data_IF_788637043414
#
_entry.id   IF_788637043414
#
_cell.length_a   1.000
_cell.length_b   1.000
_cell.length_c   1.000
_cell.angle_alpha   90.00
_cell.angle_beta   90.00
_cell.angle_gamma   90.00
#
_symmetry.space_group_name_H-M   'P 1'
#
loop_
_entity.id
_entity.type
_entity.pdbx_description
1 polymer ?
#
# COMPACT_ATOMS: atom_id res chain seq x y z
N UNK A 1 -13.41 -21.25 11.39
CA UNK A 1 -13.02 -20.12 9.97
C UNK A 1 -13.82 -18.87 10.34
N UNK A 2 -13.36 -17.82 10.60
CA UNK A 2 -13.98 -16.56 10.41
C UNK A 2 -14.81 -15.75 9.46
N UNK A 3 -15.48 -15.64 9.44
CA UNK A 3 -16.29 -14.98 8.43
C UNK A 3 -15.89 -14.21 7.98
N UNK A 4 -15.13 -14.39 6.34
CA UNK A 4 -14.30 -12.52 5.62
C UNK A 4 -15.64 -12.09 4.66
N UNK A 5 -16.60 -12.38 4.75
CA UNK A 5 -17.57 -11.40 4.26
C UNK A 5 -17.27 -10.05 4.39
N UNK A 6 -17.26 -9.10 3.24
CA UNK A 6 -16.82 -8.01 3.62
C UNK A 6 -17.84 -7.19 2.77
N UNK A 7 -18.46 -5.96 3.35
CA UNK A 7 -19.26 -4.88 2.63
C UNK A 7 -18.34 -3.61 2.84
N UNK A 8 -18.26 -2.99 1.67
CA UNK A 8 -17.76 -2.14 1.64
C UNK A 8 -18.28 -1.21 0.54
N UNK A 9 -18.49 0.23 1.23
CA UNK A 9 -19.64 1.30 0.36
C UNK A 9 -20.90 0.49 -0.18
N UNK A 10 -21.08 -0.50 0.88
CA UNK A 10 -22.37 -1.27 -0.20
C UNK A 10 -22.47 -2.37 -0.83
N UNK A 11 -21.22 -2.64 -0.96
CA UNK A 11 -20.71 -3.51 -2.65
C UNK A 11 -20.04 -4.79 -1.37
N UNK A 12 -21.36 -5.73 -1.44
CA UNK A 12 -20.75 -6.84 -0.39
C UNK A 12 -20.00 -8.07 -1.62
N UNK A 13 -18.92 -8.28 -1.04
CA UNK A 13 -18.63 -9.53 -1.05
C UNK A 13 -17.79 -10.52 -0.86
N UNK A 14 -17.59 -11.81 -1.10
CA UNK A 14 -17.24 -13.57 0.30
C UNK A 14 -15.99 -12.85 0.50
N UNK A 15 -15.60 -11.96 0.56
CA UNK A 15 -14.08 -11.28 0.99
C UNK A 15 -13.79 -10.31 0.75
N UNK A 16 -12.28 -10.11 1.77
CA UNK A 16 -12.32 -8.28 1.54
C UNK A 16 -10.88 -8.25 0.37
N UNK A 17 -10.49 -9.01 -0.24
CA UNK A 17 -9.40 -9.57 -1.68
C UNK A 17 -10.05 -9.03 -2.82
N UNK A 18 -10.10 -7.75 -3.38
CA UNK A 18 -10.49 -7.31 -4.82
C UNK A 18 -8.85 -7.82 -5.68
N UNK A 19 -8.93 -8.29 -7.15
CA UNK A 19 -7.91 -7.72 -7.95
C UNK A 19 -8.28 -5.91 -8.47
N UNK A 20 -6.68 -5.45 -8.34
CA UNK A 20 -6.65 -4.16 -8.53
C UNK A 20 -6.62 -4.31 -10.14
N UNK A 21 -7.77 -3.08 -11.13
CA UNK A 21 -7.35 -2.27 -12.32
C UNK A 21 -6.27 -2.61 -12.68
N UNK A 22 -5.46 -3.55 -13.52
CA UNK A 22 -4.58 -3.91 -14.11
C UNK A 22 -4.89 -5.18 -14.93
N UNK A 23 -3.67 -5.60 -15.62
CA UNK A 23 -3.74 -6.49 -16.92
C UNK A 23 -4.48 -8.04 -16.36
N UNK A 24 -4.16 -7.87 -15.12
CA UNK A 24 -5.17 -9.40 -14.70
C UNK A 24 -6.61 -9.00 -14.53
N UNK A 25 -7.05 -7.74 -15.20
CA UNK A 25 -8.61 -7.55 -14.87
C UNK A 25 -9.56 -6.79 -16.41
N UNK A 26 -8.09 -7.03 -17.25
CA UNK A 26 -8.69 -6.53 -18.24
C UNK A 26 -9.54 -7.08 -19.77
N UNK A 27 -10.19 -8.30 -19.24
CA UNK A 27 -10.99 -9.36 -20.15
C UNK A 27 -11.37 -10.65 -19.48
N UNK A 28 -12.92 -10.56 -19.74
CA UNK A 28 -13.58 -11.57 -18.88
C UNK A 28 -13.08 -12.96 -18.70
N UNK A 29 -12.33 -13.72 -19.71
CA UNK A 29 -11.79 -14.69 -19.39
C UNK A 29 -10.59 -14.46 -18.53
N UNK A 30 -9.81 -13.76 -17.86
CA UNK A 30 -9.23 -13.38 -17.13
C UNK A 30 -9.99 -13.17 -15.37
N UNK A 31 -10.99 -12.62 -15.49
CA UNK A 31 -11.68 -12.09 -14.32
C UNK A 31 -13.04 -13.59 -13.88
N UNK A 32 -13.22 -13.67 -14.54
CA UNK A 32 -13.84 -15.32 -14.79
C UNK A 32 -12.93 -16.54 -13.98
N UNK A 33 -11.59 -16.16 -14.23
CA UNK A 33 -11.16 -17.42 -13.40
C UNK A 33 -10.53 -17.16 -12.34
N UNK A 34 -10.41 -15.30 -12.13
CA UNK A 34 -10.18 -15.37 -11.08
C UNK A 34 -11.35 -15.69 -9.63
N UNK A 35 -12.75 -15.25 -9.89
CA UNK A 35 -13.80 -15.07 -9.51
C UNK A 35 -14.18 -17.25 -9.17
N UNK A 36 -13.64 -17.99 -10.01
CA UNK A 36 -13.55 -18.89 -9.82
C UNK A 36 -12.55 -19.69 -8.72
N UNK A 37 -11.50 -19.09 -8.75
CA UNK A 37 -10.22 -19.19 -7.82
C UNK A 37 -10.77 -19.10 -6.47
N UNK A 38 -12.08 -17.96 -5.84
CA UNK A 38 -12.68 -17.55 -4.65
C UNK A 38 -11.76 -15.99 -4.59
N UNK A 39 -11.94 -15.09 -5.71
CA UNK A 39 -11.58 -13.55 -5.50
C UNK A 39 -13.15 -12.96 -4.80
N UNK A 40 -12.58 -12.15 -4.13
CA UNK A 40 -13.98 -11.81 -3.65
C UNK A 40 -14.34 -10.40 -4.74
N UNK A 41 -13.77 -9.90 -5.55
CA UNK A 41 -14.07 -8.64 -6.22
C UNK A 41 -13.24 -8.46 -7.53
N UNK A 42 -13.19 -7.51 -8.41
CA UNK A 42 -12.34 -6.86 -9.28
C UNK A 42 -12.27 -5.77 -9.39
N UNK A 43 -11.74 -4.80 -9.75
CA UNK A 43 -12.10 -3.24 -9.79
C UNK A 43 -11.29 -3.27 -11.83
N UNK A 44 -11.96 -3.49 -12.57
CA UNK A 44 -12.01 -3.86 -14.33
C UNK A 44 -10.68 -2.84 -14.80
N UNK A 45 -10.27 -3.53 -15.69
CA UNK A 45 -9.13 -2.21 -15.87
C UNK A 45 -9.54 -1.02 -16.35
N UNK A 46 -8.77 -0.10 -16.53
CA UNK A 46 -9.35 1.50 -16.84
C UNK A 46 -9.77 1.23 -18.06
N UNK A 47 -11.15 1.69 -17.75
CA UNK A 47 -11.97 2.34 -19.49
C UNK A 47 -10.97 3.89 -20.12
N UNK A 48 -11.12 4.18 -21.20
CA UNK A 48 -11.27 4.79 -22.04
C UNK A 48 -12.86 5.65 -22.36
N UNK A 49 -12.65 6.97 -23.05
CA UNK A 49 -13.65 7.19 -23.56
C UNK A 49 -13.96 6.42 -25.25
N UNK A 50 -15.02 6.60 -25.80
CA UNK A 50 -15.83 6.13 -27.42
C UNK A 50 -14.52 6.70 -28.02
N UNK A 51 -14.19 6.08 -28.74
CA UNK A 51 -13.12 6.20 -29.71
C UNK A 51 -12.01 5.26 -29.77
N UNK A 52 -10.95 5.74 -30.68
CA UNK A 52 -9.78 4.28 -31.09
C UNK A 52 -9.20 3.74 -29.63
N UNK A 53 -9.25 2.95 -29.23
CA UNK A 53 -8.08 2.73 -28.04
C UNK A 53 -7.08 3.28 -27.86
N UNK A 54 -6.14 3.52 -26.62
CA UNK A 54 -5.08 3.41 -26.43
C UNK A 54 -3.71 2.13 -27.27
N UNK A 55 -3.07 3.03 -27.98
CA UNK A 55 -2.01 2.31 -28.58
C UNK A 55 -0.63 2.04 -27.42
N UNK A 56 -0.74 0.77 -27.33
CA UNK A 56 0.19 0.42 -26.06
C UNK A 56 1.53 0.09 -26.61
N UNK A 57 2.95 0.32 -26.25
CA UNK A 57 4.34 -0.18 -27.26
C UNK A 57 4.09 -1.98 -27.27
N UNK A 58 4.93 -2.36 -27.94
CA UNK A 58 4.51 -3.83 -28.75
C UNK A 58 5.89 -4.11 -28.20
N UNK A 59 6.73 -3.85 -27.47
CA UNK A 59 8.02 -4.53 -26.53
C UNK A 59 7.59 -4.41 -25.22
N UNK A 60 8.88 -4.81 -24.55
CA UNK A 60 9.22 -5.29 -22.72
C UNK A 60 7.95 -3.82 -22.21
N UNK A 61 6.73 -4.71 -21.63
CA UNK A 61 6.25 -3.10 -20.70
C UNK A 61 6.84 -3.16 -19.48
N UNK A 62 7.82 -4.64 -19.14
CA UNK A 62 7.57 -4.52 -17.53
C UNK A 62 9.39 -4.85 -17.18
N UNK A 63 9.60 -3.78 -16.26
CA UNK A 63 11.14 -3.87 -15.57
C UNK A 63 10.69 -4.56 -13.94
N UNK A 64 12.01 -5.03 -13.56
CA UNK A 64 11.74 -6.02 -11.98
C UNK A 64 13.12 -5.44 -11.29
N UNK A 65 12.85 -6.09 -9.87
CA UNK A 65 13.87 -5.57 -9.11
C UNK A 65 13.60 -7.23 -8.16
N UNK A 66 14.95 -7.79 -7.95
CA UNK A 66 14.95 -9.00 -7.65
C UNK A 66 16.12 -9.08 -6.27
N UNK A 67 15.68 -10.14 -5.60
CA UNK A 67 16.33 -10.44 -4.05
C UNK A 67 17.53 -11.08 -5.17
N UNK A 68 18.45 -11.79 -4.01
CA UNK A 68 19.30 -12.23 -4.11
C UNK A 68 19.20 -13.83 -4.36
N UNK A 69 18.36 -13.89 -4.54
CA UNK A 69 17.20 -15.40 -4.68
C UNK A 69 16.52 -15.35 -5.80
N UNK A 70 16.70 -14.19 -6.66
CA UNK A 70 15.65 -13.96 -7.76
C UNK A 70 14.50 -13.95 -7.35
N UNK A 71 14.16 -13.97 -5.54
CA UNK A 71 12.95 -13.52 -5.92
C UNK A 71 12.56 -12.24 -6.06
N UNK A 72 11.05 -12.15 -6.68
CA UNK A 72 10.65 -10.84 -7.01
C UNK A 72 10.32 -9.79 -6.11
N UNK A 73 11.23 -8.72 -6.17
CA UNK A 73 10.80 -7.72 -4.56
C UNK A 73 9.68 -5.96 -5.01
N UNK A 74 9.74 -6.39 -6.56
CA UNK A 74 9.18 -4.53 -7.55
C UNK A 74 9.04 -5.54 -8.74
N UNK A 75 7.69 -4.61 -9.20
CA UNK A 75 8.02 -4.74 -10.80
C UNK A 75 7.79 -2.91 -11.13
N UNK A 76 8.01 -2.70 -12.59
CA UNK A 76 8.31 -1.27 -12.81
C UNK A 76 7.31 -1.49 -14.17
N UNK A 77 5.95 -0.60 -14.44
CA UNK A 77 5.90 -1.61 -15.50
C UNK A 77 4.98 0.15 -16.70
N UNK A 78 5.34 0.07 -18.35
CA UNK A 78 5.23 1.52 -18.71
C UNK A 78 3.83 1.16 -19.59
N UNK A 79 2.69 0.18 -19.38
CA UNK A 79 1.51 0.06 -19.42
C UNK A 79 0.52 0.90 -19.50
N UNK A 80 0.08 1.24 -20.48
CA UNK A 80 -1.63 2.41 -20.60
C UNK A 80 -2.40 1.81 -20.16
N UNK A 81 -3.81 2.38 -20.16
CA UNK A 81 -4.83 1.95 -19.95
C UNK A 81 -5.43 1.05 -20.82
N UNK A 82 -6.48 0.08 -20.95
CA UNK A 82 -6.73 -1.42 -22.01
C UNK A 82 -6.85 -0.14 -23.20
N UNK A 83 -6.36 -1.36 -23.96
CA UNK A 83 -6.14 -1.35 -25.35
C UNK A 83 -7.54 -1.50 -26.36
N UNK A 84 -8.45 -2.19 -25.57
CA UNK A 84 -9.43 -3.07 -26.06
C UNK A 84 -10.37 -2.09 -26.72
N UNK A 85 -11.47 -2.03 -27.68
CA UNK A 85 -13.00 -1.10 -28.00
C UNK A 85 -13.33 -1.30 -26.50
N UNK A 86 -14.06 0.17 -26.04
CA UNK A 86 -14.89 0.49 -24.87
C UNK A 86 -16.20 -0.89 -25.06
N UNK A 87 -16.88 -1.02 -26.10
CA UNK A 87 -18.05 -1.71 -26.35
C UNK A 87 -17.74 -3.32 -25.89
N UNK A 88 -16.87 -3.67 -26.08
CA UNK A 88 -16.15 -5.28 -25.61
C UNK A 88 -15.79 -5.05 -24.12
N UNK A 89 -15.95 -4.18 -23.44
CA UNK A 89 -15.68 -4.24 -22.18
C UNK A 89 -17.00 -4.03 -21.39
N UNK A 90 -17.64 -2.91 -22.09
CA UNK A 90 -18.86 -2.66 -21.16
C UNK A 90 -19.67 -3.94 -21.94
N UNK A 91 -20.12 -4.87 -22.14
CA UNK A 91 -20.20 -6.30 -22.39
C UNK A 91 -20.16 -7.03 -21.92
N UNK A 92 -19.01 -7.80 -21.93
CA UNK A 92 -17.74 -8.25 -20.75
C UNK A 92 -18.36 -8.03 -19.32
N UNK A 93 -18.18 -6.69 -18.90
CA UNK A 93 -18.53 -6.41 -17.55
C UNK A 93 -19.97 -6.90 -17.41
N UNK A 94 -20.85 -6.38 -17.69
CA UNK A 94 -22.26 -7.12 -17.85
C UNK A 94 -22.48 -8.23 -18.14
N UNK A 95 -21.88 -9.05 -18.36
CA UNK A 95 -22.52 -10.23 -18.67
C UNK A 95 -21.56 -11.11 -17.57
N UNK A 96 -20.44 -10.97 -16.93
CA UNK A 96 -19.64 -11.27 -15.89
C UNK A 96 -20.78 -10.83 -14.57
N UNK A 97 -21.13 -9.25 -14.52
CA UNK A 97 -21.63 -9.49 -13.49
C UNK A 97 -22.88 -10.21 -13.55
N UNK A 98 -23.71 -9.86 -14.30
CA UNK A 98 -24.93 -11.47 -14.15
C UNK A 98 -24.21 -12.42 -14.03
N UNK A 99 -23.43 -12.93 -14.41
CA UNK A 99 -23.26 -14.33 -14.12
C UNK A 99 -22.67 -14.41 -12.58
N UNK A 100 -21.72 -13.54 -12.03
CA UNK A 100 -21.49 -13.43 -10.69
C UNK A 100 -21.66 -12.03 -9.94
N UNK A 101 -23.11 -12.57 -9.10
CA UNK A 101 -23.91 -10.81 -8.50
C UNK A 101 -23.26 -11.05 -7.36
N UNK A 102 -22.70 -12.38 -6.66
CA UNK A 102 -22.55 -12.34 -5.69
C UNK A 102 -20.76 -11.58 -5.40
N UNK A 103 -20.25 -11.51 -6.37
CA UNK A 103 -19.03 -10.34 -6.52
C UNK A 103 -19.05 -9.04 -6.72
N UNK A 104 -17.79 -8.46 -6.02
CA UNK A 104 -17.65 -6.85 -6.45
C UNK A 104 -17.20 -7.19 -7.73
N UNK A 105 -17.99 -5.84 -8.41
CA UNK A 105 -17.28 -5.23 -10.16
C UNK A 105 -17.22 -3.94 -10.07
N UNK A 106 -16.11 -2.98 -10.08
CA UNK A 106 -15.34 -1.90 -9.91
C UNK A 106 -15.46 -1.58 -10.93
N UNK A 107 -15.76 -0.32 -11.63
CA UNK A 107 -14.99 -0.03 -12.89
C UNK A 107 -14.18 0.74 -13.32
N UNK A 108 -12.74 0.72 -13.61
CA UNK A 108 -12.30 1.70 -13.50
C UNK A 108 -12.16 2.80 -14.54
N UNK A 109 -12.02 4.14 -14.46
CA UNK A 109 -12.37 5.31 -15.44
C UNK A 109 -11.37 6.11 -16.06
N UNK A 110 -10.70 6.43 -17.29
CA UNK A 110 -10.23 7.59 -17.10
C UNK A 110 -10.10 8.22 -18.52
N UNK A 111 -11.29 9.42 -18.74
CA UNK A 111 -11.92 10.17 -19.68
C UNK A 111 -10.71 11.74 -19.62
N UNK A 112 -11.42 12.28 -21.00
CA UNK A 112 -10.80 13.74 -20.81
C UNK A 112 -11.16 14.48 -19.23
N UNK A 113 -10.88 15.10 -19.01
CA UNK A 113 -11.06 16.50 -17.65
C UNK A 113 -11.35 17.08 -18.37
N UNK A 114 -12.96 16.98 -19.09
CA UNK A 114 -14.11 17.88 -19.05
C UNK A 114 -15.56 17.12 -18.78
N UNK A 115 -16.66 17.77 -18.26
CA UNK A 115 -17.65 17.42 -17.43
C UNK A 115 -18.81 16.68 -18.73
N UNK A 116 -18.55 16.45 -19.86
CA UNK A 116 -19.18 16.18 -21.11
C UNK A 116 -18.61 14.49 -21.27
N UNK A 117 -17.43 14.54 -21.33
CA UNK A 117 -16.47 13.07 -21.30
C UNK A 117 -17.11 12.28 -20.05
N UNK A 118 -17.15 12.56 -18.95
CA UNK A 118 -17.20 12.41 -17.53
C UNK A 118 -19.23 11.42 -17.81
N UNK A 119 -19.83 12.38 -17.99
CA UNK A 119 -21.45 12.27 -18.37
C UNK A 119 -21.94 10.82 -19.22
N UNK A 120 -20.86 11.17 -20.51
CA UNK A 120 -21.37 9.80 -21.27
C UNK A 120 -20.81 8.97 -21.19
N UNK A 121 -19.94 8.72 -20.34
CA UNK A 121 -18.90 6.81 -20.12
C UNK A 121 -19.95 6.65 -18.58
N UNK A 122 -20.32 7.51 -17.74
CA UNK A 122 -20.89 7.19 -16.43
C UNK A 122 -22.11 5.97 -16.88
N UNK A 123 -23.25 7.19 -17.62
CA UNK A 123 -24.28 6.36 -18.20
C UNK A 123 -24.01 4.99 -18.87
N UNK A 124 -23.13 4.85 -19.62
CA UNK A 124 -22.71 3.57 -20.14
C UNK A 124 -22.33 2.45 -19.19
N UNK A 125 -21.85 3.19 -18.47
CA UNK A 125 -21.30 2.13 -17.11
C UNK A 125 -22.49 1.43 -16.14
N UNK A 126 -23.39 2.29 -16.06
CA UNK A 126 -24.75 1.78 -15.56
C UNK A 126 -24.95 1.38 -16.04
N UNK A 127 -25.46 0.78 -17.45
CA UNK A 127 -26.36 0.07 -18.15
C UNK A 127 -25.36 -1.54 -18.10
N UNK A 128 -24.24 -1.69 -17.21
CA UNK A 128 -23.36 -2.54 -17.03
C UNK A 128 -24.18 -3.47 -15.42
N UNK A 129 -24.73 -2.55 -15.14
CA UNK A 129 -24.96 -3.05 -13.49
C UNK A 129 -23.60 -3.14 -12.68
N UNK A 130 -22.61 -2.86 -12.93
CA UNK A 130 -21.30 -2.57 -12.01
C UNK A 130 -21.58 -2.28 -11.03
N UNK A 131 -21.31 -2.13 -9.39
CA UNK A 131 -21.47 -2.14 -8.40
C UNK A 131 -21.08 -0.59 -8.24
N UNK A 132 -20.15 -0.40 -8.86
CA UNK A 132 -19.15 1.29 -8.54
C UNK A 132 -18.11 1.82 -9.92
N UNK A 133 -17.91 3.06 -9.31
CA UNK A 133 -16.33 3.51 -10.09
C UNK A 133 -15.43 3.47 -9.44
N UNK A 134 -14.33 3.26 -10.21
CA UNK A 134 -12.90 3.55 -9.68
C UNK A 134 -12.23 4.91 -10.52
N UNK A 135 -11.71 6.36 -10.01
CA UNK A 135 -11.57 7.36 -10.78
C UNK A 135 -9.60 6.94 -11.11
N UNK A 136 -9.56 6.68 -11.77
CA UNK A 136 -8.00 6.54 -11.84
C UNK A 136 -7.26 7.95 -12.57
N UNK A 137 -6.68 8.35 -11.51
CA UNK A 137 -5.82 9.55 -10.97
C UNK A 137 -4.07 9.01 -10.77
N UNK A 138 -4.00 8.08 -11.36
CA UNK A 138 -2.85 7.49 -10.60
C UNK A 138 -1.78 6.99 -10.87
N UNK A 139 -2.40 6.84 -12.87
CA UNK A 139 -1.11 6.72 -13.86
C UNK A 139 -0.14 7.00 -14.39
N UNK A 140 0.87 6.94 -13.99
CA UNK A 140 2.17 8.39 -13.95
C UNK A 140 2.85 7.94 -15.19
N UNK A 141 2.75 7.21 -15.83
CA UNK A 141 3.28 7.04 -17.53
C UNK A 141 2.40 6.91 -18.37
N UNK A 142 2.98 7.42 -19.38
CA UNK A 142 2.13 7.96 -20.86
C UNK A 142 0.95 8.56 -20.71
N UNK A 143 0.02 8.32 -20.20
CA UNK A 143 -1.23 9.46 -19.63
C UNK A 143 -0.88 11.02 -18.91
N UNK A 144 0.09 10.68 -17.86
CA UNK A 144 0.56 11.59 -17.58
C UNK A 144 1.11 12.83 -18.71
N UNK A 145 1.48 12.80 -19.67
CA UNK A 145 2.57 13.38 -20.73
C UNK A 145 1.15 13.88 -21.75
N UNK A 146 0.32 13.36 -21.47
CA UNK A 146 -1.73 14.21 -22.14
C UNK A 146 -2.27 14.68 -21.12
N UNK A 147 -1.30 15.33 -19.94
CA UNK A 147 -2.49 15.69 -19.19
C UNK A 147 -3.80 15.19 -18.31
N UNK A 148 -3.26 13.44 -18.35
CA UNK A 148 -4.49 12.70 -17.67
C UNK A 148 -3.99 11.52 -16.56
N UNK A 149 -4.49 10.81 -15.78
CA UNK A 149 -3.51 10.16 -14.51
C UNK A 149 -3.02 10.81 -13.45
N UNK A 150 -1.60 10.57 -13.40
CA UNK A 150 -1.15 11.36 -12.20
C UNK A 150 -0.62 12.95 -12.52
N UNK A 151 -0.86 13.77 -13.39
CA UNK A 151 -1.08 14.98 -13.67
C UNK A 151 -2.15 15.57 -13.42
N UNK A 152 -3.49 14.71 -13.19
CA UNK A 152 -5.04 15.38 -12.78
C UNK A 152 -4.67 15.04 -11.11
N UNK A 153 -4.23 13.91 -10.80
CA UNK A 153 -4.05 13.21 -9.25
C UNK A 153 -3.50 13.96 -8.81
N UNK A 154 -2.32 14.70 -9.12
CA UNK A 154 -1.21 15.98 -8.18
C UNK A 154 -1.67 17.05 -8.15
N UNK A 155 -3.25 17.39 -8.53
CA UNK A 155 -4.08 18.79 -8.39
C UNK A 155 -5.15 18.40 -7.69
N UNK A 156 -5.55 18.63 -6.27
CA UNK A 156 -6.61 18.33 -5.29
C UNK A 156 -8.05 19.32 -5.95
N UNK A 157 -7.90 20.27 -7.07
CA UNK A 157 -8.90 21.06 -7.80
C UNK A 157 -9.46 20.16 -8.56
N UNK A 158 -8.77 19.59 -9.47
CA UNK A 158 -9.17 18.83 -10.00
C UNK A 158 -9.89 17.54 -9.92
N UNK A 159 -9.30 16.94 -9.14
CA UNK A 159 -9.72 15.65 -8.31
C UNK A 159 -11.15 16.26 -7.94
N UNK A 160 -11.57 17.41 -6.94
CA UNK A 160 -12.94 17.71 -6.23
C UNK A 160 -13.47 17.84 -7.47
N UNK A 161 -13.52 18.99 -8.55
CA UNK A 161 -14.18 19.11 -9.87
C UNK A 161 -14.58 17.77 -10.35
N UNK A 162 -13.69 16.81 -10.58
CA UNK A 162 -14.25 15.56 -11.50
C UNK A 162 -15.13 14.71 -10.34
N UNK A 163 -14.50 14.27 -9.45
CA UNK A 163 -15.44 13.66 -8.56
C UNK A 163 -16.84 14.26 -8.35
N UNK A 164 -17.17 15.47 -7.73
CA UNK A 164 -18.22 16.08 -8.49
C UNK A 164 -18.93 15.97 -10.00
N UNK A 165 -18.43 16.02 -10.70
CA UNK A 165 -19.24 15.77 -12.15
C UNK A 165 -19.46 14.01 -11.95
N UNK A 166 -19.00 13.25 -11.50
CA UNK A 166 -19.26 11.75 -11.13
C UNK A 166 -20.96 11.74 -10.28
N UNK A 167 -20.32 12.39 -9.14
CA UNK A 167 -21.47 12.66 -8.33
C UNK A 167 -22.60 13.09 -8.88
N UNK A 168 -22.53 14.15 -9.46
CA UNK A 168 -23.42 14.69 -10.11
C UNK A 168 -24.42 13.65 -11.34
N UNK A 169 -23.58 13.13 -12.20
CA UNK A 169 -24.13 12.47 -13.36
C UNK A 169 -24.75 10.78 -13.33
N UNK A 170 -24.16 10.62 -12.10
CA UNK A 170 -24.11 9.03 -11.18
C UNK A 170 -24.37 8.66 -9.74
N UNK A 171 -25.08 7.56 -9.53
CA UNK A 171 -25.35 7.17 -7.84
C UNK A 171 -24.74 6.16 -8.25
N UNK A 172 -23.87 5.70 -9.02
CA UNK A 172 -22.71 4.44 -8.15
C UNK A 172 -21.78 5.25 -7.25
N UNK A 173 -21.40 4.37 -6.19
CA UNK A 173 -20.40 4.51 -5.14
C UNK A 173 -18.90 4.81 -6.20
N UNK A 174 -18.24 6.14 -5.64
CA UNK A 174 -17.59 6.60 -6.53
C UNK A 174 -16.14 6.45 -5.74
N UNK A 175 -15.20 5.63 -6.17
CA UNK A 175 -13.80 5.48 -5.63
C UNK A 175 -12.99 6.07 -5.85
N UNK A 176 -11.57 7.25 -5.21
CA UNK A 176 -11.23 7.73 -5.88
C UNK A 176 -9.64 7.37 -5.90
N UNK A 177 -8.99 6.78 -6.81
CA UNK A 177 -7.91 6.09 -6.86
C UNK A 177 -6.75 7.28 -7.15
N UNK A 178 -5.71 7.52 -5.36
CA UNK A 178 -4.91 8.59 -5.45
C UNK A 178 -3.66 7.73 -6.04
N UNK A 179 -2.70 8.92 -6.52
CA UNK A 179 -0.88 8.82 -6.78
C UNK A 179 -0.35 9.33 -5.23
N UNK A 180 0.61 8.27 -5.18
CA UNK A 180 1.62 8.43 -4.37
C UNK A 180 2.83 9.40 -4.68
N UNK A 181 2.48 9.72 -5.93
CA UNK A 181 3.67 10.77 -6.30
C UNK A 181 3.35 12.53 -5.93
N UNK A 182 3.27 12.59 -4.81
CA UNK A 182 2.78 13.88 -4.72
C UNK A 182 3.53 13.86 -2.91
N UNK A 183 3.40 15.48 -2.47
CA UNK A 183 4.28 15.45 -1.03
C UNK A 183 3.62 15.27 0.21
N UNK A 184 2.00 15.41 0.01
CA UNK A 184 1.41 14.91 1.23
C UNK A 184 0.39 14.54 0.78
N UNK A 185 -0.52 13.44 0.79
CA UNK A 185 -1.54 12.35 0.08
C UNK A 185 -2.92 12.76 0.62
N UNK A 186 -2.91 13.42 1.76
CA UNK A 186 -4.22 13.96 2.71
C UNK A 186 -4.81 15.28 1.99
N UNK A 187 -3.85 15.96 1.27
CA UNK A 187 -4.57 17.00 0.56
C UNK A 187 -5.50 16.59 -0.69
N UNK A 188 -4.97 15.47 -1.84
CA UNK A 188 -5.78 15.05 -2.63
C UNK A 188 -7.44 14.48 -2.06
N UNK A 189 -6.85 13.47 -0.71
CA UNK A 189 -7.91 12.60 -0.65
C UNK A 189 -8.92 13.53 0.46
N UNK A 190 -8.68 14.80 1.18
CA UNK A 190 -9.64 15.38 1.37
C UNK A 190 -10.21 16.65 -0.13
N UNK A 191 -9.57 16.33 -1.19
CA UNK A 191 -10.44 16.80 -1.83
C UNK A 191 -11.05 15.85 -2.87
N UNK A 192 -11.01 14.57 -3.05
CA UNK A 192 -12.21 13.73 -3.26
C UNK A 192 -13.32 13.81 -2.66
N UNK A 193 -12.84 13.72 -0.69
CA UNK A 193 -14.00 13.75 0.20
C UNK A 193 -14.88 15.47 -0.33
N UNK A 194 -14.04 16.45 -0.66
CA UNK A 194 -15.24 17.48 -0.44
C UNK A 194 -15.70 17.59 -2.14
N UNK A 195 -15.55 16.63 -3.28
CA UNK A 195 -16.13 16.77 -4.02
C UNK A 195 -17.56 15.42 -3.89
N UNK A 196 -17.18 14.36 -2.86
CA UNK A 196 -18.16 13.84 -2.68
C UNK A 196 -17.98 12.41 -3.19
N UNK A 197 -16.83 11.70 -2.91
CA UNK A 197 -15.86 10.74 -3.14
C UNK A 197 -16.54 9.83 -1.65
N UNK A 198 -17.28 8.51 -2.38
CA UNK A 198 -17.59 7.45 -1.44
C UNK A 198 -16.54 6.89 -0.63
N UNK A 199 -15.41 6.77 -1.43
CA UNK A 199 -14.03 6.24 -1.01
C UNK A 199 -12.93 7.14 -1.80
N UNK A 200 -11.68 6.69 -1.16
CA UNK A 200 -10.29 6.50 -1.93
C UNK A 200 -9.93 5.26 -1.92
N UNK A 201 -9.02 4.95 -2.64
CA UNK A 201 -7.98 3.76 -3.12
C UNK A 201 -6.72 4.22 -3.05
N UNK A 202 -5.94 3.29 -2.84
CA UNK A 202 -4.30 3.99 -2.56
C UNK A 202 -3.40 2.72 -2.35
N UNK A 203 -2.29 2.52 -2.70
CA UNK A 203 -1.79 3.80 -3.37
C UNK A 203 -1.71 3.21 -4.96
N UNK A 204 -1.98 3.87 -6.03
CA UNK A 204 -1.07 3.75 -7.36
C UNK A 204 0.56 3.34 -7.49
N UNK A 205 0.94 3.60 -9.13
CA UNK A 205 1.74 3.02 -8.78
C UNK A 205 2.79 4.42 -8.63
N UNK A 206 4.92 3.94 -8.18
CA UNK A 206 5.52 4.80 -7.92
C UNK A 206 5.98 5.18 -9.09
N UNK A 207 6.52 6.67 -9.70
CA UNK A 207 7.19 6.76 -10.81
C UNK A 207 8.54 6.51 -10.53
N UNK A 208 8.97 5.54 -11.32
CA UNK A 208 10.93 5.02 -11.19
C UNK A 208 11.59 4.71 -11.85
N UNK A 209 12.44 4.40 -12.39
CA UNK A 209 13.23 3.48 -13.48
C UNK A 209 14.20 2.16 -12.38
N UNK A 210 13.78 1.11 -13.29
CA UNK A 210 14.48 0.10 -12.30
C UNK A 210 15.94 -0.34 -12.76
N UNK A 211 16.35 -0.32 -13.22
CA UNK A 211 17.55 -0.35 -13.91
C UNK A 211 17.88 0.41 -15.25
N UNK A 212 19.38 0.44 -15.65
CA UNK A 212 20.06 1.08 -16.93
C UNK A 212 20.36 -0.13 -16.95
N UNK A 213 20.10 -0.49 -18.85
CA UNK A 213 21.38 -0.98 -19.65
C UNK A 213 22.49 -0.72 -19.87
N UNK A 214 23.59 -1.06 -19.01
CA UNK A 214 24.63 -0.21 -19.28
C UNK A 214 25.84 -0.14 -20.46
N UNK A 215 25.25 -1.44 -21.53
CA UNK A 215 25.91 -1.71 -22.94
C UNK A 215 25.37 -0.42 -23.96
N UNK A 216 23.93 0.25 -23.83
CA UNK A 216 23.44 0.39 -24.84
C UNK A 216 22.59 2.12 -23.79
N UNK A 217 23.20 2.21 -22.37
CA UNK A 217 22.60 3.27 -21.36
C UNK A 217 21.23 3.43 -21.75
N UNK A 218 20.56 2.90 -21.78
CA UNK A 218 19.13 3.04 -21.71
C UNK A 218 18.25 2.73 -20.77
N UNK A 219 17.40 3.42 -20.04
CA UNK A 219 16.39 2.69 -18.74
C UNK A 219 15.80 1.22 -18.96
N UNK A 220 15.79 0.44 -18.09
CA UNK A 220 15.08 -0.85 -18.71
C UNK A 220 12.99 -1.06 -17.96
N UNK A 221 12.32 -1.19 -18.76
CA UNK A 221 12.42 -2.03 -20.07
C UNK A 221 12.85 -1.31 -21.04
N UNK A 222 14.16 -1.67 -21.84
CA UNK A 222 14.33 -0.97 -22.97
C UNK A 222 13.43 -1.16 -24.86
N UNK A 223 12.89 -0.37 -25.31
CA UNK A 223 12.78 -0.85 -26.91
C UNK A 223 13.15 0.23 -27.59
N UNK A 224 13.76 -0.73 -28.65
CA UNK A 224 14.88 0.16 -29.49
C UNK A 224 16.10 0.98 -29.10
N UNK A 225 16.40 0.73 -28.11
CA UNK A 225 17.38 1.19 -27.30
C UNK A 225 17.15 2.66 -26.27
N UNK A 226 15.84 2.39 -26.11
CA UNK A 226 15.17 3.59 -25.22
C UNK A 226 14.56 3.01 -23.96
N UNK A 227 14.41 3.64 -23.17
CA UNK A 227 13.37 3.48 -22.25
C UNK A 227 12.92 4.91 -21.54
N UNK A 228 11.76 4.69 -20.52
CA UNK A 228 11.19 5.39 -20.19
C UNK A 228 11.05 5.17 -18.53
N UNK A 229 10.49 6.59 -17.47
CA UNK A 229 10.19 5.92 -16.46
C UNK A 229 8.74 5.55 -16.56
N UNK A 230 8.54 4.36 -15.43
CA UNK A 230 7.14 3.47 -15.40
C UNK A 230 6.83 3.21 -14.09
N UNK A 231 5.73 2.57 -13.95
CA UNK A 231 4.80 2.54 -12.58
C UNK A 231 5.70 1.65 -11.70
N UNK A 232 6.48 1.78 -10.74
CA UNK A 232 6.59 0.37 -9.42
C UNK A 232 5.69 0.32 -8.89
N UNK A 233 6.09 -1.33 -8.65
CA UNK A 233 4.53 -1.80 -7.75
C UNK A 233 5.78 -3.06 -7.19
N UNK A 234 4.66 -3.91 -6.00
CA UNK A 234 5.01 -4.83 -5.58
C UNK A 234 5.18 -4.41 -4.21
N UNK A 235 5.91 -5.81 -3.56
CA UNK A 235 6.65 -5.42 -1.86
C UNK A 235 7.16 -4.73 -1.57
N UNK A 236 7.96 -4.08 -2.44
CA UNK A 236 8.69 -3.08 -1.89
C UNK A 236 8.27 -1.37 -1.67
N UNK A 237 6.53 -1.57 -2.59
CA UNK A 237 5.88 -0.30 -2.39
C UNK A 237 5.21 -0.29 -0.85
N UNK A 238 4.98 -1.07 -0.36
CA UNK A 238 3.97 -1.89 0.98
C UNK A 238 4.53 -0.74 2.09
N UNK A 239 5.78 -0.56 2.71
CA UNK A 239 5.67 0.66 3.67
C UNK A 239 5.62 1.86 3.43
N UNK A 240 5.71 2.50 1.95
CA UNK A 240 5.22 3.78 1.11
C UNK A 240 3.46 3.53 1.78
N UNK A 241 2.25 2.70 1.11
CA UNK A 241 1.46 2.84 0.87
C UNK A 241 1.01 2.44 2.30
N UNK A 242 1.11 1.72 3.11
CA UNK A 242 0.73 1.64 4.61
C UNK A 242 1.06 2.89 5.35
N UNK A 243 1.93 3.86 4.94
CA UNK A 243 2.33 5.27 5.51
C UNK A 243 1.34 6.27 4.97
N UNK A 244 0.59 6.07 3.76
CA UNK A 244 -0.04 6.51 3.52
C UNK A 244 -1.51 6.16 3.30
N UNK A 245 -1.95 4.97 4.06
CA UNK A 245 -3.19 4.72 4.53
C UNK A 245 -3.28 5.27 5.96
N UNK A 246 -2.01 5.03 6.95
CA UNK A 246 -2.22 5.57 8.06
C UNK A 246 -2.73 6.92 8.30
N UNK A 247 -1.86 7.58 7.17
CA UNK A 247 -1.93 8.81 7.38
C UNK A 247 -3.27 9.89 6.99
N UNK A 248 -4.20 9.07 5.91
CA UNK A 248 -5.36 8.94 6.12
C UNK A 248 -6.51 8.61 6.90
N UNK A 249 -6.08 7.78 7.47
CA UNK A 249 -6.72 7.24 8.34
C UNK A 249 -7.18 8.58 9.71
N UNK A 250 -5.77 8.39 10.05
CA UNK A 250 -6.02 9.36 11.29
C UNK A 250 -6.14 10.71 11.24
N UNK A 251 -6.28 11.17 10.05
CA UNK A 251 -6.40 12.85 9.56
C UNK A 251 -7.85 12.88 10.07
N UNK A 252 -7.62 14.37 10.83
CA UNK A 252 -9.49 14.46 11.10
C UNK A 252 -10.09 15.06 10.12
N UNK A 253 -9.33 15.56 8.98
CA UNK A 253 -10.29 16.05 7.39
C UNK A 253 -10.67 15.23 6.51
N UNK A 254 -9.86 13.92 6.79
CA UNK A 254 -10.58 13.00 6.09
C UNK A 254 -11.04 11.74 7.21
N UNK A 255 -11.44 12.17 8.07
CA UNK A 255 -12.26 11.40 9.59
C UNK A 255 -13.28 10.50 8.85
N UNK A 256 -13.70 9.38 8.81
CA UNK A 256 -14.90 8.66 8.36
C UNK A 256 -14.78 8.58 6.91
N UNK A 257 -13.61 8.50 5.73
CA UNK A 257 -13.47 8.45 4.19
C UNK A 257 -13.45 6.74 4.27
N UNK A 258 -13.96 6.22 3.68
CA UNK A 258 -13.20 4.79 3.52
C UNK A 258 -12.13 4.67 2.67
N UNK A 259 -11.67 3.72 2.91
CA UNK A 259 -10.36 3.21 2.21
C UNK A 259 -9.93 2.08 1.69
N UNK A 260 -9.81 1.92 -0.08
CA UNK A 260 -9.45 0.95 -0.45
C UNK A 260 -8.12 0.79 -0.91
N UNK A 261 -7.36 -0.24 0.16
CA UNK A 261 -5.68 -0.27 0.39
C UNK A 261 -5.17 -1.30 -0.74
N UNK A 262 -3.75 -0.55 -1.37
CA UNK A 262 -3.72 -1.32 -2.61
C UNK A 262 -2.16 -0.83 -2.25
N UNK A 263 -1.18 -2.12 -2.60
CA UNK A 263 0.32 -1.64 -2.98
C UNK A 263 1.12 -2.66 -2.12
N UNK A 264 1.85 -3.76 -2.76
CA UNK A 264 2.83 -4.43 -2.03
C UNK A 264 2.39 -5.64 -1.38
N UNK A 265 0.58 -5.91 -1.12
CA UNK A 265 0.05 -7.10 -0.66
C UNK A 265 0.42 -8.37 -1.45
N UNK A 266 0.88 -9.61 -0.47
CA UNK A 266 1.63 -10.63 -1.22
C UNK A 266 1.18 -11.53 -0.14
N UNK A 267 0.99 -10.97 0.85
CA UNK A 267 0.46 -12.11 2.00
C UNK A 267 -0.64 -11.86 3.07
N UNK A 268 -1.63 -12.78 3.40
CA UNK A 268 -2.58 -12.51 4.55
C UNK A 268 -1.69 -11.68 5.70
N UNK A 269 -0.45 -11.71 6.21
CA UNK A 269 -0.36 -10.48 7.04
C UNK A 269 -0.68 -8.92 6.74
N UNK A 270 -0.21 -8.82 4.77
CA UNK A 270 -0.16 -7.52 4.28
C UNK A 270 -1.15 -7.20 4.48
N UNK A 271 -1.94 -8.37 4.21
CA UNK A 271 -3.27 -7.58 3.94
C UNK A 271 -4.10 -7.10 5.84
N UNK A 272 -3.77 -7.74 6.38
CA UNK A 272 -4.38 -7.53 7.61
C UNK A 272 -3.78 -6.03 8.34
N UNK A 273 -2.42 -5.86 7.88
CA UNK A 273 -1.68 -4.64 8.34
C UNK A 273 -2.54 -3.63 7.53
N UNK A 274 -2.70 -3.51 6.60
CA UNK A 274 -3.96 -2.67 5.68
C UNK A 274 -5.16 -2.30 6.68
N UNK A 275 -5.58 -3.67 6.42
CA UNK A 275 -7.32 -3.70 7.17
C UNK A 275 -6.84 -2.52 8.50
N UNK A 276 -5.94 -3.14 9.68
CA UNK A 276 -5.63 -3.12 10.59
C UNK A 276 -5.22 -1.33 10.76
N UNK A 277 -4.56 -0.70 9.72
CA UNK A 277 -4.62 1.00 9.62
C UNK A 277 -6.01 1.64 8.59
N UNK A 278 -6.65 0.99 8.96
CA UNK A 278 -8.25 1.53 8.46
C UNK A 278 -8.81 1.10 6.85
N UNK A 279 -7.90 0.19 6.04
CA UNK A 279 -8.54 -0.28 5.50
C UNK A 279 -10.13 -1.10 5.27
N UNK A 280 -10.91 -0.75 4.32
CA UNK A 280 -11.99 -1.50 4.32
C UNK A 280 -11.97 -3.00 3.82
N UNK A 281 -10.85 -2.79 2.38
CA UNK A 281 -10.98 -3.69 1.37
C UNK A 281 -10.09 -3.69 1.40
N UNK A 282 -8.81 -4.52 0.48
CA UNK A 282 -7.66 -4.87 -0.39
C UNK A 282 -8.08 -4.91 -1.67
N UNK A 283 -6.56 -4.18 -2.27
CA UNK A 283 -6.80 -4.46 -3.60
C UNK A 283 -5.83 -5.42 -4.55
N UNK A 284 -5.53 -6.40 -4.61
CA UNK A 284 -3.99 -7.53 -4.95
C UNK A 284 -4.04 -6.98 -6.40
N UNK A 285 -2.59 -6.65 -7.17
CA UNK A 285 -1.90 -7.32 -8.54
C UNK A 285 -0.97 -7.52 -8.74
N UNK A 286 0.24 -7.14 -8.05
CA UNK A 286 1.79 -8.00 -8.36
C UNK A 286 1.46 -9.05 -8.16
N UNK A 287 0.87 -9.53 -6.77
CA UNK A 287 1.22 -11.28 -6.03
C UNK A 287 0.15 -12.34 -7.19
N UNK A 288 -0.77 -11.42 -7.81
CA UNK A 288 -1.55 -12.48 -8.23
C UNK A 288 -1.15 -12.32 -10.22
N UNK A 289 -0.17 -11.52 -10.59
CA UNK A 289 0.59 -11.79 -11.72
C UNK A 289 1.61 -12.70 -11.62
N UNK A 290 2.51 -12.58 -10.18
CA UNK A 290 3.56 -13.72 -9.97
C UNK A 290 3.01 -14.64 -9.99
N UNK A 291 2.06 -15.18 -8.67
CA UNK A 291 1.89 -16.41 -8.46
C UNK A 291 0.59 -17.41 -8.64
N UNK A 292 -0.35 -16.06 -9.96
CA UNK A 292 -1.65 -16.31 -10.47
C UNK A 292 -2.49 -16.25 -9.00
N UNK A 293 -4.10 -16.64 -9.92
CA UNK A 293 -5.00 -16.20 -9.20
C UNK A 293 -4.95 -17.33 -7.87
N UNK A 294 -4.56 -18.40 -8.19
CA UNK A 294 -5.01 -19.14 -6.87
C UNK A 294 -4.18 -18.74 -5.22
N UNK A 295 -3.07 -17.79 -5.36
CA UNK A 295 -2.84 -17.50 -4.43
C UNK A 295 -4.13 -16.71 -3.30
N UNK A 296 -5.02 -16.40 -3.82
CA UNK A 296 -6.35 -15.80 -2.97
C UNK A 296 -6.88 -17.08 -1.91
N UNK A 297 -6.14 -18.51 -1.83
CA UNK A 297 -6.63 -19.75 -1.07
C UNK A 297 -5.50 -19.11 0.20
N UNK A 298 -4.48 -18.69 0.03
CA UNK A 298 -3.53 -18.74 1.16
C UNK A 298 -4.13 -16.87 1.74
N UNK A 299 -4.23 -16.14 0.95
CA UNK A 299 -4.50 -15.11 1.68
C UNK A 299 -6.09 -15.21 2.38
N UNK A 300 -6.93 -16.18 2.31
CA UNK A 300 -8.45 -15.80 2.96
C UNK A 300 -7.79 -17.05 4.23
N UNK A 301 -7.30 -18.23 3.49
CA UNK A 301 -6.96 -18.86 4.21
C UNK A 301 -5.96 -18.28 5.78
N UNK A 302 -4.83 -17.65 5.93
CA UNK A 302 -4.40 -17.16 6.39
C UNK A 302 -4.86 -16.05 7.64
N UNK A 303 -5.61 -15.03 6.89
CA UNK A 303 -6.65 -14.14 7.38
C UNK A 303 -7.90 -14.81 8.51
N UNK A 304 -8.71 -15.41 7.54
CA UNK A 304 -9.59 -16.36 8.56
C UNK A 304 -9.09 -17.17 10.21
N UNK A 305 -7.45 -17.96 9.76
CA UNK A 305 -6.80 -18.33 10.73
C UNK A 305 -6.81 -17.13 12.18
N UNK A 306 -5.85 -16.32 11.65
CA UNK A 306 -5.30 -15.10 12.29
C UNK A 306 -6.79 -14.42 12.99
N UNK A 307 -7.70 -14.31 12.10
CA UNK A 307 -9.02 -13.58 12.83
C UNK A 307 -9.49 -14.76 14.05
N UNK A 308 -9.39 -16.08 14.05
CA UNK A 308 -10.28 -17.10 14.50
C UNK A 308 -9.54 -17.24 16.12
N UNK A 309 -7.82 -17.26 15.50
CA UNK A 309 -7.27 -16.82 16.70
C UNK A 309 -7.09 -15.92 17.80
N UNK A 310 -7.50 -14.91 17.29
CA UNK A 310 -7.87 -13.34 17.79
C UNK A 310 -9.16 -13.52 18.44
N UNK A 311 -10.00 -14.07 18.13
CA UNK A 311 -11.65 -13.94 18.42
C UNK A 311 -11.79 -13.25 18.02
N UNK A 312 -11.58 -12.31 17.07
CA UNK A 312 -12.18 -11.23 16.68
C UNK A 312 -12.93 -11.38 15.01
N UNK A 313 -13.65 -9.95 14.55
CA UNK A 313 -14.34 -10.34 13.30
C UNK A 313 -13.94 -9.50 12.35
N UNK A 314 -13.97 -9.58 10.84
CA UNK A 314 -12.88 -8.65 10.36
C UNK A 314 -13.47 -7.30 10.72
N UNK A 315 -14.52 -6.62 10.85
CA UNK A 315 -14.95 -5.07 11.04
C UNK A 315 -14.13 -4.81 12.28
N UNK A 316 -13.43 -5.85 13.01
CA UNK A 316 -13.05 -5.53 14.80
C UNK A 316 -11.35 -5.21 14.53
N UNK A 317 -10.76 -6.17 13.13
CA UNK A 317 -9.36 -5.85 12.64
C UNK A 317 -9.07 -4.09 11.69
N UNK A 318 -10.55 -3.53 10.88
CA UNK A 318 -10.77 -2.00 10.40
C UNK A 318 -10.19 -1.53 10.83
N UNK A 319 -9.33 -0.74 11.04
CA UNK A 319 -8.81 0.65 11.88
C UNK A 319 -8.31 0.61 13.30
N UNK A 320 -8.48 -1.20 13.80
CA UNK A 320 -7.79 -1.36 14.84
C UNK A 320 -6.07 -0.40 15.42
N UNK A 321 -5.26 -0.71 14.68
CA UNK A 321 -4.13 0.05 14.66
C UNK A 321 -4.10 1.56 14.19
N UNK A 322 -4.69 2.55 14.16
CA UNK A 322 -5.27 3.70 13.89
C UNK A 322 -4.72 4.87 15.04
N UNK A 323 -5.39 4.73 16.31
CA UNK A 323 -4.89 4.94 17.12
C UNK A 323 -3.90 5.28 18.02
N UNK A 324 -2.61 3.91 17.50
CA UNK A 324 -1.35 3.68 17.69
C UNK A 324 -0.36 4.02 16.26
N UNK A 325 -1.24 4.90 15.45
CA UNK A 325 -0.42 5.57 14.84
C UNK A 325 -0.28 7.51 15.17
N UNK A 326 1.12 7.53 15.55
CA UNK A 326 1.44 9.28 16.11
C UNK A 326 2.46 9.60 15.51
N UNK A 327 2.17 11.28 15.80
CA UNK A 327 3.76 11.55 15.46
C UNK A 327 5.01 11.81 16.32
N UNK A 328 5.95 11.13 15.84
CA UNK A 328 7.42 11.28 16.38
C UNK A 328 7.54 11.93 17.95
N UNK A 329 6.94 12.71 17.84
CA UNK A 329 7.04 14.20 19.75
C UNK A 329 6.19 13.39 20.48
N UNK A 330 5.34 12.66 19.93
CA UNK A 330 4.43 12.17 21.01
C UNK A 330 4.57 10.80 21.48
N UNK A 331 5.84 10.19 21.12
CA UNK A 331 6.68 8.73 21.66
C UNK A 331 7.14 8.74 22.86
N UNK A 332 7.04 8.01 23.73
CA UNK A 332 7.31 8.12 24.99
C UNK A 332 9.34 7.83 25.12
N UNK A 333 9.47 8.49 25.00
CA UNK A 333 10.66 8.76 25.38
C UNK A 333 11.17 8.03 26.80
N UNK A 334 10.13 7.98 27.70
CA UNK A 334 10.74 7.16 28.87
C UNK A 334 10.85 5.83 28.84
N UNK A 335 9.95 5.39 27.95
CA UNK A 335 10.68 3.67 27.39
C UNK A 335 11.73 3.29 26.90
N UNK A 336 12.67 2.57 28.24
CA UNK A 336 13.89 2.29 27.75
C UNK A 336 14.45 0.88 27.79
N UNK A 337 14.86 0.75 26.71
CA UNK A 337 14.96 -0.81 26.38
C UNK A 337 16.53 -1.03 26.46
N UNK A 338 16.56 -2.34 26.02
CA UNK A 338 18.26 -2.86 25.58
C UNK A 338 18.19 -4.25 25.07
N UNK A 339 19.35 -3.95 23.96
CA UNK A 339 19.49 -5.29 23.13
C UNK A 339 19.93 -6.36 23.62
N UNK A 340 19.40 -7.56 23.54
CA UNK A 340 19.94 -8.75 24.06
C UNK A 340 20.01 -9.94 23.31
N UNK A 341 21.43 -10.45 23.10
CA UNK A 341 22.35 -11.30 21.91
C UNK A 341 21.92 -12.82 23.17
N UNK A 342 21.03 -13.73 22.42
CA UNK A 342 21.21 -15.21 22.35
C UNK A 342 22.19 -15.79 22.37
N UNK A 343 23.17 -16.68 22.97
CA UNK A 343 24.35 -16.68 22.57
C UNK A 343 23.98 -18.43 21.95
N UNK A 344 22.89 -18.80 22.51
CA UNK A 344 22.45 -20.31 22.14
C UNK A 344 21.92 -20.45 20.53
N UNK A 345 21.27 -19.02 19.87
CA UNK A 345 21.20 -18.77 18.98
C UNK A 345 22.29 -18.08 17.92
N UNK A 346 23.31 -18.22 18.88
CA UNK A 346 24.42 -16.91 17.98
C UNK A 346 24.85 -17.79 16.87
N UNK A 347 25.15 -17.86 15.67
CA UNK A 347 25.73 -18.40 14.30
C UNK A 347 27.25 -17.54 14.05
N UNK A 348 27.45 -16.69 15.45
CA UNK A 348 28.54 -16.00 15.21
C UNK A 348 29.11 -15.10 13.97
N UNK A 349 28.23 -14.75 12.99
CA UNK A 349 28.52 -13.91 12.02
C UNK A 349 28.90 -12.64 11.99
N UNK A 350 28.76 -11.78 13.01
CA UNK A 350 29.47 -10.74 13.38
C UNK A 350 28.66 -9.53 12.61
N UNK A 351 27.20 -9.45 11.84
CA UNK A 351 26.68 -8.67 11.40
C UNK A 351 26.56 -7.64 12.47
N UNK A 352 25.92 -8.31 13.51
CA UNK A 352 25.33 -7.52 14.88
C UNK A 352 26.74 -6.38 14.84
N UNK A 353 27.88 -6.89 15.44
CA UNK A 353 28.79 -5.89 15.55
C UNK A 353 29.36 -5.10 15.01
N UNK A 354 29.96 -5.18 13.33
CA UNK A 354 29.67 -4.40 12.39
C UNK A 354 28.86 -3.49 11.91
N UNK A 355 27.70 -3.56 11.90
CA UNK A 355 26.71 -2.70 12.39
C UNK A 355 26.76 -1.71 13.25
N UNK A 356 26.64 -2.23 14.58
CA UNK A 356 26.84 -1.38 15.53
C UNK A 356 28.10 -0.18 15.69
N UNK A 357 29.22 -1.14 15.07
CA UNK A 357 30.91 -0.46 15.46
C UNK A 357 30.90 0.23 13.95
N UNK A 358 30.95 0.13 12.95
CA UNK A 358 31.10 1.01 12.06
C UNK A 358 30.21 1.59 11.76
N UNK A 359 28.66 2.05 11.92
CA UNK A 359 27.67 2.58 11.98
C UNK A 359 26.98 3.58 12.50
N UNK A 360 27.18 2.79 13.70
CA UNK A 360 26.25 3.31 15.10
C UNK A 360 26.38 3.43 16.19
N UNK A 361 26.89 2.93 17.23
CA UNK A 361 26.99 3.35 18.90
C UNK A 361 28.48 2.44 19.52
N UNK A 362 29.02 2.01 18.61
CA UNK A 362 30.51 0.64 19.21
C UNK A 362 29.48 0.03 20.44
N UNK A 363 28.34 -0.67 20.69
CA UNK A 363 27.82 -0.60 22.14
C UNK A 363 27.74 -2.19 21.94
N UNK A 364 28.26 -2.82 20.86
CA UNK A 364 28.76 -4.11 20.95
C UNK A 364 30.25 -4.77 21.07
N UNK A 365 30.45 -5.58 22.15
CA UNK A 365 31.83 -5.84 21.97
C UNK A 365 32.31 -7.29 21.50
N UNK A 366 33.44 -7.59 20.69
CA UNK A 366 33.62 -8.94 20.19
C UNK A 366 34.52 -9.41 20.56
N UNK A 367 34.41 -11.09 21.30
CA UNK A 367 35.68 -11.62 21.98
C UNK A 367 36.55 -11.90 20.70
N UNK A 368 37.92 -12.30 21.28
CA UNK A 368 38.72 -13.45 20.26
C UNK A 368 37.97 -14.56 19.54
N UNK A 369 36.98 -14.93 20.29
CA UNK A 369 36.49 -16.55 20.19
C UNK A 369 35.33 -16.07 19.75
N UNK A 370 35.04 -14.66 19.29
CA UNK A 370 33.98 -14.39 18.56
C UNK A 370 32.38 -14.22 19.29
N UNK A 371 32.46 -14.18 20.26
CA UNK A 371 31.24 -13.81 20.95
C UNK A 371 31.13 -12.69 21.12
N UNK A 372 29.95 -11.95 20.86
CA UNK A 372 29.29 -10.70 20.57
C UNK A 372 28.02 -10.95 22.17
N UNK A 373 28.23 -9.39 22.99
CA UNK A 373 27.66 -8.82 23.70
C UNK A 373 27.79 -7.92 24.15
N UNK A 374 26.28 -7.32 24.44
CA UNK A 374 25.82 -5.68 23.96
C UNK A 374 26.49 -5.18 25.56
N UNK A 375 27.11 -3.85 25.82
CA UNK A 375 27.87 -3.02 26.10
C UNK A 375 26.67 -2.05 26.43
N UNK A 376 26.04 -2.41 27.78
CA UNK A 376 24.62 -1.30 28.13
C UNK A 376 25.16 -0.05 28.61
N UNK A 377 26.11 0.16 28.79
CA UNK A 377 27.01 1.53 29.32
C UNK A 377 26.58 2.34 27.62
N UNK A 378 26.87 2.02 26.37
CA UNK A 378 27.09 2.11 25.40
C UNK A 378 25.42 2.06 24.47
N UNK A 379 24.81 1.22 24.98
CA UNK A 379 23.44 0.89 24.38
C UNK A 379 22.66 1.69 24.16
N UNK A 380 22.61 2.74 22.82
CA UNK A 380 20.51 3.27 22.72
C UNK A 380 19.60 2.72 22.67
N UNK A 381 19.85 1.32 22.55
CA UNK A 381 18.48 0.54 21.92
C UNK A 381 17.91 1.16 20.58
N UNK A 382 18.82 1.54 19.27
CA UNK A 382 18.46 2.15 18.22
C UNK A 382 17.50 0.48 17.47
N UNK A 383 17.62 -0.78 17.64
CA UNK A 383 17.10 -1.80 16.83
C UNK A 383 18.10 -2.22 15.68
N UNK A 384 19.02 -1.40 15.31
CA UNK A 384 19.66 -1.54 14.05
C UNK A 384 20.32 -3.02 13.90
N UNK A 385 20.71 -3.59 15.50
CA UNK A 385 21.29 -4.65 15.46
C UNK A 385 20.16 -6.16 15.17
N UNK A 386 19.35 -5.98 15.75
CA UNK A 386 17.92 -6.56 15.80
C UNK A 386 17.42 -7.09 13.92
N UNK A 387 17.17 -5.94 13.31
CA UNK A 387 17.09 -5.83 11.88
C UNK A 387 17.85 -6.10 10.93
N UNK A 388 19.21 -6.42 11.26
CA UNK A 388 20.86 -7.03 10.25
C UNK A 388 21.20 -8.11 10.73
N UNK A 389 20.23 -8.86 12.25
CA UNK A 389 20.39 -10.41 12.08
C UNK A 389 20.02 -11.33 11.68
N UNK A 390 20.46 -12.26 10.69
CA UNK A 390 20.01 -13.31 9.99
C UNK A 390 19.23 -14.49 10.36
N UNK A 391 19.35 -14.32 11.93
CA UNK A 391 18.95 -15.41 12.69
C UNK A 391 17.12 -14.81 13.51
N UNK A 392 16.58 -15.09 12.97
CA UNK A 392 14.97 -14.76 14.15
C UNK A 392 15.02 -14.95 15.50
N UNK A 393 14.91 -13.44 16.01
CA UNK A 393 14.63 -14.17 17.72
C UNK A 393 16.33 -14.07 18.38
N UNK A 394 17.24 -14.65 17.42
CA UNK A 394 18.48 -14.15 18.38
C UNK A 394 19.02 -12.82 18.96
N UNK A 395 18.56 -11.83 18.49
CA UNK A 395 19.03 -10.15 19.26
C UNK A 395 17.35 -10.17 19.25
N UNK A 396 17.25 -9.84 20.21
CA UNK A 396 15.86 -9.35 20.85
C UNK A 396 15.85 -7.69 21.40
N UNK A 397 15.20 -6.86 21.99
CA UNK A 397 15.14 -5.81 22.64
C UNK A 397 14.40 -5.99 23.80
N UNK A 398 14.75 -5.94 25.29
CA UNK A 398 14.37 -5.79 26.12
C UNK A 398 13.85 -4.82 27.05
N UNK A 399 12.72 -4.53 27.92
CA UNK A 399 12.36 -3.29 28.64
C UNK A 399 13.12 -3.32 29.79
N UNK A 400 14.11 -2.44 30.24
CA UNK A 400 13.95 -1.65 31.76
C UNK A 400 13.10 -1.83 32.34
N UNK A 401 13.04 -2.85 33.77
CA UNK A 401 12.03 -2.09 34.52
C UNK A 401 11.88 -0.77 35.08
N UNK A 402 10.62 -0.17 35.42
CA UNK A 402 10.51 1.30 36.09
C UNK A 402 11.74 0.85 37.59
N UNK A 403 12.48 2.19 37.90
CA UNK A 403 13.13 1.89 39.20
C UNK A 403 14.61 1.42 38.66
N UNK A 404 15.34 0.28 37.93
CA UNK A 404 16.26 0.22 36.71
C UNK A 404 17.16 1.52 36.78
N UNK A 405 18.38 1.46 36.90
CA UNK A 405 19.24 2.37 36.42
C UNK A 405 19.42 2.21 34.88
N UNK A 406 19.23 2.90 34.21
CA UNK A 406 20.00 2.64 32.54
C UNK A 406 21.20 3.42 32.76
N UNK A 407 22.40 2.51 32.28
CA UNK A 407 23.96 2.78 32.53
C UNK A 407 24.51 3.63 31.67
N UNK A 408 23.44 3.74 30.73
CA UNK A 408 24.20 4.79 29.50
C UNK A 408 24.06 6.17 30.43
N UNK A 409 22.89 6.53 30.66
CA UNK A 409 22.42 7.84 30.94
C UNK A 409 22.76 7.94 32.78
N UNK A 410 23.08 7.06 33.52
CA UNK A 410 22.91 7.02 34.67
C UNK A 410 21.47 7.34 35.53
N UNK A 411 20.85 7.59 34.45
CA UNK A 411 19.36 7.62 35.38
C UNK A 411 18.16 6.80 35.22
N UNK A 412 17.33 6.53 35.93
CA UNK A 412 16.52 6.16 36.90
C UNK A 412 14.99 6.13 35.41
N UNK A 413 15.20 4.72 35.32
CA UNK A 413 14.20 4.40 33.93
C UNK A 413 12.69 4.72 34.96
N UNK A 414 11.93 5.55 34.15
CA UNK A 414 10.52 5.95 34.78
C UNK A 414 9.09 5.24 34.20
N UNK A 415 8.36 4.75 34.67
CA UNK A 415 7.31 4.24 34.51
C UNK A 415 6.26 5.01 33.71
N UNK A 416 6.57 6.46 34.13
CA UNK A 416 5.17 7.61 33.26
C UNK A 416 5.46 7.79 31.73
N UNK A 417 4.49 7.98 31.08
CA UNK A 417 4.76 8.83 29.92
C UNK A 417 5.27 10.12 30.01
N UNK A 418 6.42 10.07 29.16
CA UNK A 418 7.20 11.55 28.77
C UNK A 418 7.48 11.91 27.40
N UNK A 419 7.23 12.45 26.76
CA UNK A 419 7.00 12.67 25.56
C UNK A 419 7.70 13.88 24.67
N UNK A 420 8.58 14.16 24.08
CA UNK A 420 9.04 15.29 23.28
C UNK A 420 8.21 16.61 23.88
N UNK A 421 7.22 16.70 23.63
CA UNK A 421 6.39 17.91 23.95
C UNK A 421 6.39 18.49 25.25
N UNK A 422 6.61 18.05 26.47
CA UNK A 422 6.96 17.79 27.66
C UNK A 422 8.56 18.06 27.81
N UNK A 423 9.81 17.64 27.10
CA UNK A 423 10.99 17.28 27.49
C UNK A 423 11.86 18.48 27.76
N UNK A 424 12.41 18.50 28.85
CA UNK A 424 13.28 20.24 28.70
C UNK A 424 13.81 20.73 28.57
N UNK A 425 14.30 20.07 26.57
CA UNK A 425 15.04 20.50 25.89
C UNK A 425 14.23 20.67 24.49
N UNK A 426 13.09 20.57 24.65
CA UNK A 426 12.41 21.09 23.88
C UNK A 426 12.09 22.67 23.80
N UNK A 427 12.53 23.37 22.74
CA UNK A 427 12.56 25.07 23.17
C UNK A 427 11.08 25.58 23.19
N UNK A 428 10.32 24.80 22.37
CA UNK A 428 8.45 25.27 22.49
C UNK A 428 8.09 24.79 23.98
N UNK A 429 8.70 23.78 24.66
CA UNK A 429 8.10 23.34 25.86
C UNK A 429 8.36 24.76 27.02
N UNK A 430 9.12 26.04 26.65
CA UNK A 430 9.78 26.65 27.59
C UNK A 430 9.27 27.82 27.33
N UNK A 431 7.56 28.21 25.64
CA UNK A 431 7.70 29.41 25.49
C UNK A 431 6.23 29.60 25.57
N UNK A 432 5.48 28.59 26.72
CA UNK A 432 4.47 28.78 27.02
C UNK A 432 4.49 29.01 28.80
N UNK A 433 5.15 29.81 28.96
CA UNK A 433 5.35 30.12 30.98
C UNK A 433 4.95 31.78 30.64
#
# INVERSE_FOLDING_TARGET
MADLRSDFLGIKSPNPFWLASAPPTDKEYNVVRAFKAGWGGVVWKTLGAEGPPIVNVNGPRYGAVWGADRRLLGLNNIELITDRPLEVNLREIKQVKRDWPDRAMVVSLMVPCDEESWKAILARVEETEADGVELNFGCPHGMSERGMGSAVGQVPEYIEMVTRWVKQHSRMPCIVKLTPNITDIRKPAEAAKRGGADAVSLINTISSITSVDLDNFSPEPSIDGKGAHGGYCGPAVKPIALNMVAEIARDPATAGLPISGIGGVTTWRDAAEFLALGAGNVQVCTAAMTYGFGIIKELTAGLSLYLDQKGMTLSELSGRAVPNVTDWQYLNLNYVTKARIDQDLCIKCGRCYAACEDTSHQAISMSPDRVFDVIDEECVACNLCVNVCPVENCITMERLPAGAVDLRTGQEVRDDHGDWTMHPNNPMARAAE
#
